data_IF_802592578129
#
_entry.id   IF_802592578129
#
_cell.length_a   1.000
_cell.length_b   1.000
_cell.length_c   1.000
_cell.angle_alpha   90.00
_cell.angle_beta   90.00
_cell.angle_gamma   90.00
#
_symmetry.space_group_name_H-M   'P 1'
#
loop_
_entity.id
_entity.type
_entity.pdbx_description
1 polymer ?
#
# COMPACT_ATOMS: atom_id res chain seq x y z
N UNK A 1 41.84 -4.26 -3.22
CA UNK A 1 40.46 -5.19 -4.07
C UNK A 1 39.28 -4.52 -2.77
N UNK A 2 38.12 -4.15 -3.12
CA UNK A 2 37.05 -3.35 -2.91
C UNK A 2 36.12 -4.87 -2.56
N UNK A 3 35.84 -4.62 -1.41
CA UNK A 3 34.78 -5.78 -0.82
C UNK A 3 33.43 -6.02 -0.87
N UNK A 4 33.11 -6.68 -2.55
CA UNK A 4 31.82 -6.94 -3.11
C UNK A 4 30.75 -7.36 -2.34
N UNK A 5 31.05 -7.88 -1.18
CA UNK A 5 30.44 -8.18 -0.29
C UNK A 5 29.42 -6.66 0.46
N UNK A 6 30.25 -5.60 0.64
CA UNK A 6 30.07 -4.12 0.92
C UNK A 6 29.51 -3.45 -0.25
N UNK A 7 29.63 -3.33 -0.72
CA UNK A 7 29.08 -3.04 -2.56
C UNK A 7 27.88 -3.05 -2.78
N UNK A 8 27.91 -4.71 -2.07
CA UNK A 8 26.36 -5.52 -2.35
C UNK A 8 25.46 -4.98 -1.13
N UNK A 9 25.95 -4.76 -0.22
CA UNK A 9 25.36 -4.32 1.35
C UNK A 9 24.34 -2.99 0.78
N UNK A 10 25.77 -2.33 0.34
CA UNK A 10 25.16 -0.96 0.59
C UNK A 10 24.26 -0.45 -0.68
N UNK A 11 24.55 -1.26 -1.58
CA UNK A 11 23.75 -1.32 -2.90
C UNK A 11 22.10 -1.68 -2.27
N UNK A 12 22.10 -2.87 -1.67
CA UNK A 12 20.76 -3.15 -0.95
C UNK A 12 20.28 -2.31 0.02
N UNK A 13 20.36 -1.11 0.23
CA UNK A 13 19.94 -0.59 1.66
C UNK A 13 19.22 0.71 1.42
N UNK A 14 18.14 0.37 0.93
CA UNK A 14 16.72 1.30 1.20
C UNK A 14 16.18 0.98 3.12
N UNK A 15 16.93 0.46 4.03
CA UNK A 15 16.58 -1.00 4.89
C UNK A 15 16.81 -0.03 5.97
N UNK A 16 16.72 1.14 6.08
CA UNK A 16 17.12 1.83 7.75
C UNK A 16 15.94 2.92 8.22
N UNK A 17 15.14 3.35 7.24
CA UNK A 17 14.32 4.43 7.61
C UNK A 17 13.05 4.29 8.07
N UNK A 18 13.06 4.20 9.32
CA UNK A 18 11.42 3.82 10.27
C UNK A 18 10.98 5.21 10.10
N UNK A 19 11.72 6.37 9.80
CA UNK A 19 10.59 7.56 8.98
C UNK A 19 10.96 7.72 7.40
N UNK A 20 11.32 6.70 6.79
CA UNK A 20 10.76 6.89 4.80
C UNK A 20 9.16 7.60 4.86
N UNK A 21 8.90 8.80 4.11
CA UNK A 21 8.03 9.06 3.70
C UNK A 21 7.18 7.29 2.71
N UNK A 22 6.09 7.50 3.16
CA UNK A 22 5.72 6.21 2.67
C UNK A 22 4.28 6.97 2.46
N UNK A 23 3.84 6.46 0.86
CA UNK A 23 2.35 6.53 0.49
C UNK A 23 1.89 5.25 0.27
N UNK A 24 0.61 5.26 1.14
CA UNK A 24 -0.91 4.30 0.96
C UNK A 24 -2.13 4.92 0.30
N UNK A 25 -2.94 3.74 -0.37
CA UNK A 25 -3.83 3.75 -0.50
C UNK A 25 -4.38 4.78 -1.72
N UNK A 26 -3.95 4.80 -2.99
CA UNK A 26 -3.65 5.38 -3.98
C UNK A 26 -3.31 6.89 -4.13
N UNK A 27 -2.49 7.39 -3.12
CA UNK A 27 -2.07 8.76 -2.82
C UNK A 27 -2.51 9.51 -1.43
N UNK A 28 -3.22 8.93 -1.00
CA UNK A 28 -4.40 9.54 0.03
C UNK A 28 -3.79 9.60 1.67
N UNK A 29 -3.21 8.59 1.69
CA UNK A 29 -2.25 8.51 2.92
C UNK A 29 -1.10 8.47 2.92
N UNK A 30 -0.27 9.67 3.53
CA UNK A 30 1.36 10.07 3.86
C UNK A 30 1.61 9.63 5.44
N UNK A 31 2.59 8.58 5.17
CA UNK A 31 3.24 8.68 6.69
C UNK A 31 4.53 9.66 6.53
N UNK A 32 4.47 10.30 7.71
CA UNK A 32 5.34 11.56 8.11
C UNK A 32 5.65 11.63 9.60
N UNK A 33 7.02 11.73 10.00
CA UNK A 33 7.53 11.79 11.24
C UNK A 33 6.68 10.88 12.19
N UNK A 34 7.02 9.30 11.91
CA UNK A 34 6.07 8.28 12.59
C UNK A 34 4.46 8.41 12.57
N UNK A 35 3.85 8.95 11.90
CA UNK A 35 2.34 9.22 11.73
C UNK A 35 1.69 9.19 10.38
N UNK A 36 0.63 8.42 10.67
CA UNK A 36 0.07 8.51 9.18
C UNK A 36 -1.22 9.80 9.56
N UNK A 37 -1.05 10.28 7.82
CA UNK A 37 -2.02 11.59 8.00
C UNK A 37 -2.40 11.44 6.69
N UNK A 38 -3.61 12.30 6.34
CA UNK A 38 -4.12 11.86 4.67
C UNK A 38 -3.58 13.25 4.18
N UNK A 39 -3.42 13.10 3.05
CA UNK A 39 -2.56 14.15 2.49
C UNK A 39 -3.69 15.29 1.83
N UNK A 40 -5.04 15.36 1.87
CA UNK A 40 -5.39 16.06 1.26
C UNK A 40 -5.77 17.16 2.65
N UNK A 41 -5.72 16.64 3.89
CA UNK A 41 -6.54 17.52 4.61
C UNK A 41 -5.34 17.87 5.85
N UNK A 42 -3.99 16.92 5.87
CA UNK A 42 -2.68 16.65 6.21
C UNK A 42 -3.64 16.40 8.01
N UNK A 43 -4.45 15.88 8.38
CA UNK A 43 -4.78 15.42 9.39
C UNK A 43 -4.41 14.15 10.32
N UNK A 44 -4.47 14.03 11.51
CA UNK A 44 -4.12 11.60 11.19
C UNK A 44 -5.11 11.50 11.08
N UNK A 45 -4.33 10.21 10.28
CA UNK A 45 -5.41 9.01 10.44
C UNK A 45 -6.10 8.20 11.57
N UNK A 46 -7.75 8.22 11.72
CA UNK A 46 -7.34 7.76 13.22
C UNK A 46 -7.49 6.25 13.01
N UNK A 47 -7.08 6.04 14.43
CA UNK A 47 -6.61 4.59 14.61
C UNK A 47 -5.58 3.58 13.49
N UNK A 48 -4.43 4.76 13.00
CA UNK A 48 -4.05 4.12 11.73
C UNK A 48 -2.65 3.39 12.67
N UNK A 49 -2.32 2.40 12.04
CA UNK A 49 -1.13 1.55 12.57
C UNK A 49 -0.10 1.23 11.33
N UNK A 50 1.17 1.24 11.82
CA UNK A 50 2.03 0.80 10.60
C UNK A 50 1.63 -0.64 10.41
N UNK A 51 1.84 -1.05 9.20
CA UNK A 51 1.82 -2.34 8.79
C UNK A 51 3.62 -2.38 8.60
N UNK A 52 4.00 -3.39 9.37
CA UNK A 52 5.72 -3.73 9.29
C UNK A 52 5.63 -4.80 8.53
N UNK A 53 7.18 -5.15 7.84
CA UNK A 53 7.14 -6.40 6.80
C UNK A 53 6.80 -7.53 7.25
N UNK A 54 7.30 -7.80 8.64
CA UNK A 54 7.14 -8.94 9.66
C UNK A 54 5.76 -9.02 9.84
N UNK A 55 4.90 -8.32 10.33
CA UNK A 55 3.67 -8.25 10.50
C UNK A 55 3.07 -8.91 8.90
N UNK A 56 3.22 -8.35 8.10
CA UNK A 56 2.97 -8.69 6.22
C UNK A 56 3.11 -10.03 6.36
N UNK A 57 4.53 -10.52 6.37
CA UNK A 57 4.59 -11.69 5.94
C UNK A 57 5.27 -13.02 7.05
N UNK A 58 4.82 -12.50 7.95
CA UNK A 58 4.60 -13.61 9.16
C UNK A 58 4.13 -14.86 9.42
N UNK A 59 3.06 -14.63 8.12
CA UNK A 59 2.41 -16.40 7.84
C UNK A 59 2.75 -16.86 6.72
N UNK A 60 3.74 -16.32 6.39
CA UNK A 60 4.32 -16.84 4.71
C UNK A 60 4.75 -18.33 5.21
N UNK A 61 4.62 -19.58 4.03
CA UNK A 61 5.26 -21.00 4.36
C UNK A 61 6.92 -20.91 4.77
N UNK A 62 7.05 -21.84 5.76
CA UNK A 62 8.51 -21.98 5.76
C UNK A 62 9.10 -23.19 5.52
N UNK A 63 10.51 -23.36 4.67
CA UNK A 63 10.82 -24.79 4.54
C UNK A 63 12.07 -24.93 5.31
N UNK A 64 12.59 -26.25 5.67
CA UNK A 64 13.86 -26.30 6.16
C UNK A 64 14.57 -27.07 5.28
N UNK A 65 15.98 -26.59 4.58
CA UNK A 65 16.68 -27.14 3.41
C UNK A 65 18.10 -27.58 3.89
N UNK A 66 18.88 -28.22 3.69
CA UNK A 66 20.48 -28.86 4.05
C UNK A 66 20.92 -27.48 4.21
N UNK A 67 20.81 -26.17 3.44
CA UNK A 67 21.19 -24.77 3.73
C UNK A 67 20.90 -23.86 4.88
N UNK A 68 19.77 -24.36 5.45
CA UNK A 68 19.24 -23.54 6.41
C UNK A 68 17.76 -23.21 6.55
N UNK A 69 17.11 -22.15 7.00
CA UNK A 69 15.42 -22.36 7.25
C UNK A 69 15.31 -20.85 6.15
N UNK A 70 14.20 -21.09 5.29
CA UNK A 70 13.39 -20.55 4.21
C UNK A 70 12.22 -19.96 4.32
N UNK A 71 12.32 -18.67 4.16
CA UNK A 71 10.52 -18.32 3.86
C UNK A 71 10.06 -18.45 2.22
N UNK A 72 8.92 -18.77 2.00
CA UNK A 72 8.31 -19.29 0.41
C UNK A 72 7.59 -18.11 0.53
N UNK A 73 8.18 -17.03 -0.81
CA UNK A 73 7.51 -16.02 -1.28
C UNK A 73 6.75 -16.81 -2.50
N UNK A 74 5.47 -16.62 -2.69
CA UNK A 74 4.54 -16.21 -3.96
C UNK A 74 5.80 -15.42 -4.90
N UNK A 75 6.43 -16.06 -6.04
CA UNK A 75 6.89 -15.64 -6.98
C UNK A 75 6.06 -13.86 -7.69
N UNK A 76 4.72 -14.60 -7.98
CA UNK A 76 4.11 -13.15 -8.68
C UNK A 76 4.14 -12.25 -7.48
N UNK A 77 4.31 -12.18 -6.38
CA UNK A 77 4.46 -11.03 -5.23
C UNK A 77 5.91 -10.24 -5.80
N UNK A 78 7.22 -11.25 -6.35
CA UNK A 78 8.38 -10.47 -6.28
C UNK A 78 8.28 -9.65 -7.65
N UNK A 79 8.12 -10.20 -8.91
CA UNK A 79 8.44 -9.70 -9.79
C UNK A 79 7.46 -10.20 -10.83
N UNK A 80 5.98 -11.01 -10.62
CA UNK A 80 5.18 -10.98 -11.67
C UNK A 80 4.19 -9.86 -11.50
N UNK A 81 2.71 -10.53 -11.51
CA UNK A 81 1.65 -9.55 -12.12
C UNK A 81 0.98 -8.81 -11.00
N UNK A 82 1.69 -9.13 -9.64
CA UNK A 82 1.19 -8.60 -8.18
C UNK A 82 2.31 -8.34 -7.50
N UNK A 83 3.25 -7.97 -7.98
CA UNK A 83 4.63 -7.87 -7.86
C UNK A 83 4.87 -6.51 -6.91
N UNK A 84 5.49 -6.67 -5.30
CA UNK A 84 5.46 -6.04 -4.21
C UNK A 84 6.43 -4.87 -4.36
N UNK A 85 6.47 -4.13 -4.57
CA UNK A 85 7.77 -2.65 -4.25
C UNK A 85 8.37 -2.84 -3.16
N UNK A 86 8.20 -3.33 -2.36
CA UNK A 86 8.89 -4.06 -0.37
C UNK A 86 9.79 -4.98 -0.77
N UNK A 87 9.51 -6.11 -1.85
CA UNK A 87 9.52 -7.50 -2.40
C UNK A 87 11.03 -6.86 -3.07
N UNK A 88 11.00 -5.86 -3.96
CA UNK A 88 12.09 -6.01 -5.30
C UNK A 88 13.37 -6.50 -4.79
N UNK A 89 13.72 -6.39 -3.55
CA UNK A 89 15.17 -7.03 -2.97
C UNK A 89 15.10 -8.63 -2.81
N UNK A 90 14.19 -9.00 -3.11
CA UNK A 90 14.38 -10.44 -3.08
C UNK A 90 14.34 -10.77 -5.41
N UNK A 91 14.36 -10.29 -5.97
CA UNK A 91 14.07 -10.31 -7.73
C UNK A 91 15.87 -11.24 -7.54
N UNK A 92 16.89 -10.80 -7.34
CA UNK A 92 18.44 -11.63 -7.66
C UNK A 92 18.15 -13.23 -7.32
N UNK A 93 16.96 -13.69 -5.87
CA UNK A 93 17.11 -14.58 -5.36
C UNK A 93 16.01 -15.65 -6.44
N UNK A 94 15.05 -15.08 -6.50
CA UNK A 94 14.40 -15.60 -7.80
C UNK A 94 14.81 -16.26 -9.06
N UNK A 95 15.84 -15.48 -9.62
CA UNK A 95 16.32 -15.60 -10.42
C UNK A 95 17.39 -17.04 -10.68
N UNK A 96 17.77 -17.60 -9.41
CA UNK A 96 18.59 -18.95 -9.28
C UNK A 96 17.68 -19.83 -9.82
N UNK A 97 16.43 -19.86 -9.84
CA UNK A 97 15.46 -20.82 -10.37
C UNK A 97 14.06 -20.18 -10.73
N UNK A 98 14.12 -20.09 -12.22
CA UNK A 98 12.99 -19.59 -12.44
C UNK A 98 12.09 -20.24 -12.74
N UNK A 99 12.45 -21.38 -12.96
CA UNK A 99 10.59 -22.19 -12.97
C UNK A 99 10.25 -22.44 -11.69
N UNK A 100 10.63 -22.61 -10.39
CA UNK A 100 10.14 -22.42 -9.34
C UNK A 100 8.71 -21.52 -9.50
N UNK A 101 7.47 -21.47 -8.83
CA UNK A 101 6.05 -21.06 -8.39
C UNK A 101 6.79 -19.54 -7.07
N UNK A 102 7.62 -20.29 -6.12
CA UNK A 102 8.17 -19.73 -5.28
C UNK A 102 9.73 -19.34 -5.60
N UNK A 103 9.44 -17.93 -4.42
CA UNK A 103 11.07 -17.29 -4.31
C UNK A 103 11.86 -18.07 -3.02
N UNK A 104 12.40 -18.80 -2.87
CA UNK A 104 13.22 -19.31 -1.53
C UNK A 104 14.07 -17.61 -0.40
N UNK A 105 13.43 -17.14 0.48
CA UNK A 105 14.39 -16.34 1.24
C UNK A 105 14.81 -16.69 2.37
N UNK A 106 15.66 -16.63 3.01
CA UNK A 106 16.43 -17.10 4.14
C UNK A 106 15.64 -16.22 5.15
N UNK A 107 15.71 -17.20 6.58
CA UNK A 107 14.41 -16.59 7.04
C UNK A 107 15.47 -15.10 8.12
N UNK A 108 16.43 -15.10 8.04
CA UNK A 108 17.25 -14.11 8.61
C UNK A 108 17.07 -12.65 7.80
N UNK A 109 17.09 -12.83 6.94
CA UNK A 109 16.68 -11.33 5.81
C UNK A 109 15.61 -10.99 5.79
N UNK A 110 14.66 -12.08 6.32
CA UNK A 110 12.99 -11.78 6.65
C UNK A 110 13.01 -10.68 8.08
N UNK A 111 13.70 -11.61 8.98
CA UNK A 111 14.07 -11.00 10.56
C UNK A 111 14.48 -10.01 10.67
N UNK A 112 15.99 -9.32 9.29
CA UNK A 112 16.41 -8.29 9.75
C UNK A 112 15.86 -6.60 8.87
N UNK A 113 14.54 -7.71 8.66
CA UNK A 113 13.39 -6.35 7.63
C UNK A 113 12.31 -6.50 8.68
N UNK A 114 12.30 -7.24 9.40
CA UNK A 114 10.61 -7.33 10.40
C UNK A 114 10.18 -5.88 10.99
N UNK A 115 11.04 -5.28 10.90
CA UNK A 115 10.75 -3.53 11.58
C UNK A 115 10.66 -2.24 10.38
N UNK A 116 11.09 -2.66 9.38
CA UNK A 116 10.78 -1.86 7.97
C UNK A 116 9.25 -1.64 7.55
N UNK A 117 8.55 -0.57 8.25
CA UNK A 117 7.15 -0.41 7.74
C UNK A 117 7.17 -0.09 6.36
N UNK A 118 6.05 -1.21 5.68
CA UNK A 118 5.46 -1.26 4.59
C UNK A 118 4.44 -0.84 4.20
N UNK A 119 3.58 -0.72 5.10
CA UNK A 119 2.10 -0.11 4.57
C UNK A 119 1.29 0.21 5.39
N UNK A 120 0.01 1.03 6.08
CA UNK A 120 -0.80 1.17 6.17
C UNK A 120 -1.74 -0.12 6.75
N UNK A 121 -2.24 0.15 8.45
CA UNK A 121 -3.85 -0.39 8.63
C UNK A 121 -4.36 0.86 9.11
N UNK A 122 -5.82 0.93 8.81
CA UNK A 122 -6.57 2.12 9.41
C UNK A 122 -7.77 1.16 9.38
N UNK A 123 -8.96 1.34 10.50
CA UNK A 123 -10.07 0.74 10.41
C UNK A 123 -11.16 1.26 9.19
N UNK A 124 -10.99 2.25 8.71
CA UNK A 124 -11.59 2.68 6.94
C UNK A 124 -10.87 1.97 6.20
N UNK A 125 -9.73 1.10 6.26
CA UNK A 125 -9.61 0.26 5.19
C UNK A 125 -10.06 -0.67 5.23
N UNK A 126 -10.78 -1.36 6.21
CA UNK A 126 -11.70 -2.35 6.37
C UNK A 126 -12.65 -2.60 5.21
N UNK A 127 -12.76 -3.79 4.76
CA UNK A 127 -13.12 -4.05 3.42
C UNK A 127 -14.88 -3.85 3.39
N UNK A 128 -14.95 -3.75 5.16
CA UNK A 128 -16.51 -3.72 5.10
C UNK A 128 -16.74 -1.80 5.15
N UNK A 129 -15.98 -1.12 5.58
CA UNK A 129 -15.93 0.23 5.62
C UNK A 129 -15.71 0.85 4.19
N UNK A 130 -15.20 0.45 3.42
CA UNK A 130 -15.15 0.82 1.77
C UNK A 130 -16.07 1.25 1.10
N UNK A 131 -16.56 2.42 0.34
CA UNK A 131 -17.28 2.76 -0.81
C UNK A 131 -17.26 2.20 -1.65
N UNK A 132 -18.44 1.66 -2.64
CA UNK A 132 -18.03 1.54 -3.91
C UNK A 132 -18.72 3.08 -4.15
N UNK A 133 -19.00 3.22 -6.12
CA UNK A 133 -19.74 4.09 -6.94
C UNK A 133 -20.83 4.24 -6.41
N UNK A 134 -21.72 3.00 -6.02
CA UNK A 134 -23.21 3.11 -5.72
C UNK A 134 -23.42 3.61 -4.69
N UNK A 135 -22.41 3.48 -3.46
CA UNK A 135 -23.08 3.73 -2.00
C UNK A 135 -22.35 5.33 -2.09
N UNK A 136 -21.26 5.88 -2.59
CA UNK A 136 -20.87 7.35 -2.73
C UNK A 136 -21.84 7.96 -3.88
N UNK A 137 -22.96 7.36 -4.64
CA UNK A 137 -24.22 8.03 -4.99
C UNK A 137 -25.23 8.45 -4.54
N UNK A 138 -25.25 7.51 -3.22
CA UNK A 138 -26.65 7.49 -2.29
C UNK A 138 -26.16 8.65 -1.25
N UNK A 139 -24.92 8.19 -0.78
CA UNK A 139 -24.34 9.34 0.01
C UNK A 139 -24.37 10.76 -0.39
N UNK A 140 -24.59 11.10 -1.77
CA UNK A 140 -24.36 12.13 -2.09
C UNK A 140 -25.32 12.95 -3.10
N UNK A 141 -26.47 12.07 -2.78
CA UNK A 141 -27.67 12.17 -3.61
C UNK A 141 -27.60 12.43 -4.86
N UNK A 142 -26.50 11.81 -5.78
CA UNK A 142 -26.68 11.36 -7.17
C UNK A 142 -26.64 10.29 -8.15
N UNK A 143 -26.79 10.29 -9.06
CA UNK A 143 -27.01 8.72 -9.70
C UNK A 143 -25.24 8.22 -9.42
N UNK A 144 -25.65 6.91 -9.60
CA UNK A 144 -23.98 6.36 -9.92
C UNK A 144 -23.09 6.80 -11.21
N UNK A 145 -23.96 7.26 -12.54
CA UNK A 145 -23.00 7.80 -13.66
C UNK A 145 -22.35 8.90 -13.18
N UNK A 146 -23.19 9.93 -12.64
CA UNK A 146 -22.44 10.72 -11.85
C UNK A 146 -21.46 10.78 -11.37
N UNK A 147 -20.90 10.17 -10.39
CA UNK A 147 -20.12 9.12 -9.53
C UNK A 147 -18.98 8.76 -10.75
N UNK A 148 -19.14 7.85 -11.48
CA UNK A 148 -18.21 7.47 -12.44
C UNK A 148 -17.59 8.47 -13.75
N UNK A 149 -18.26 9.32 -13.97
CA UNK A 149 -18.33 10.44 -14.42
C UNK A 149 -17.20 10.93 -14.02
N UNK A 150 -17.24 11.52 -12.45
CA UNK A 150 -16.35 12.54 -11.83
C UNK A 150 -14.98 11.53 -11.91
N UNK A 151 -15.24 10.12 -11.08
CA UNK A 151 -13.92 9.26 -11.66
C UNK A 151 -13.05 9.46 -12.54
N UNK A 152 -14.08 9.12 -13.73
CA UNK A 152 -13.67 9.23 -15.17
C UNK A 152 -12.83 10.33 -15.66
N UNK A 153 -13.29 11.71 -15.05
CA UNK A 153 -12.60 13.10 -15.81
C UNK A 153 -11.59 13.52 -14.20
N UNK A 154 -11.08 12.00 -13.12
CA UNK A 154 -10.06 12.60 -12.05
C UNK A 154 -10.62 14.06 -11.68
N UNK A 155 -11.92 13.85 -11.16
CA UNK A 155 -12.22 14.86 -10.49
C UNK A 155 -12.96 14.37 -9.03
N UNK A 156 -12.63 13.58 -8.83
CA UNK A 156 -12.48 12.52 -7.29
C UNK A 156 -11.56 12.56 -7.50
N UNK A 157 -10.95 11.84 -5.65
CA UNK A 157 -9.84 11.25 -5.07
C UNK A 157 -9.78 10.05 -5.88
N UNK A 158 -8.28 9.44 -5.78
CA UNK A 158 -8.17 8.70 -6.45
C UNK A 158 -8.54 7.56 -5.50
N UNK A 159 -9.60 6.14 -6.12
CA UNK A 159 -9.88 4.95 -4.91
C UNK A 159 -8.33 4.42 -4.41
N UNK A 160 -8.54 3.85 -3.23
CA UNK A 160 -7.56 2.95 -2.29
C UNK A 160 -6.97 1.95 -2.04
N UNK A 161 -8.43 0.89 -3.06
CA UNK A 161 -8.08 0.04 -3.53
C UNK A 161 -9.40 -0.62 -4.78
N UNK A 162 -8.86 -1.65 -5.42
CA UNK A 162 -10.02 -2.11 -6.29
C UNK A 162 -10.32 -3.75 -6.43
N UNK A 163 -11.28 -3.71 -6.05
CA UNK A 163 -12.38 -5.26 -6.16
C UNK A 163 -12.31 -5.70 -7.30
N UNK A 164 -11.58 -6.91 -7.38
CA UNK A 164 -11.84 -7.60 -8.72
C UNK A 164 -11.01 -6.70 -10.08
N UNK A 165 -9.95 -6.14 -10.19
CA UNK A 165 -9.61 -5.47 -10.86
C UNK A 165 -10.59 -4.26 -11.76
N UNK A 166 -11.96 -4.00 -11.28
CA UNK A 166 -12.82 -3.44 -11.51
C UNK A 166 -13.70 -2.55 -11.09
N UNK A 167 -13.74 -2.75 -9.53
CA UNK A 167 -14.52 -2.01 -8.65
C UNK A 167 -13.83 -1.10 -7.97
N UNK A 168 -13.83 0.15 -8.68
CA UNK A 168 -13.04 1.22 -7.58
C UNK A 168 -13.78 1.48 -6.01
N UNK A 169 -13.02 1.32 -5.06
CA UNK A 169 -13.05 1.46 -3.93
C UNK A 169 -12.26 2.73 -3.12
N UNK A 170 -13.22 3.38 -2.08
CA UNK A 170 -13.07 4.42 -1.49
C UNK A 170 -13.29 4.56 0.04
N UNK A 171 -12.51 5.09 0.91
CA UNK A 171 -12.54 5.55 2.28
C UNK A 171 -13.85 6.74 2.08
N UNK A 172 -14.73 6.19 3.45
CA UNK A 172 -15.71 7.85 3.30
C UNK A 172 -15.00 8.89 3.64
N UNK A 173 -14.13 9.16 5.03
CA UNK A 173 -13.29 10.52 5.19
C UNK A 173 -12.86 11.02 4.21
N UNK A 174 -12.21 10.12 3.22
CA UNK A 174 -11.84 11.21 1.84
C UNK A 174 -12.45 11.77 1.11
N UNK A 175 -13.93 10.43 1.03
CA UNK A 175 -14.72 11.15 -0.10
C UNK A 175 -15.65 12.42 0.76
N UNK A 176 -16.01 12.45 2.40
CA UNK A 176 -16.83 13.27 2.96
C UNK A 176 -15.84 15.10 2.77
N UNK A 177 -13.92 14.90 2.74
CA UNK A 177 -13.23 15.85 2.33
C UNK A 177 -13.28 16.24 0.91
N UNK A 178 -13.58 15.68 0.11
CA UNK A 178 -13.73 15.73 -1.16
C UNK A 178 -15.22 16.85 -1.76
N UNK A 179 -16.13 16.01 -0.97
CA UNK A 179 -17.38 16.61 -1.29
C UNK A 179 -17.86 18.06 -0.44
N UNK A 180 -17.05 18.23 0.59
CA UNK A 180 -17.48 19.01 1.44
C UNK A 180 -16.72 20.36 0.36
N UNK A 181 -15.50 20.14 -0.20
CA UNK A 181 -14.97 21.19 -1.17
C UNK A 181 -15.37 21.77 -2.11
N UNK A 182 -16.45 20.72 -2.65
CA UNK A 182 -16.88 20.92 -3.90
C UNK A 182 -17.81 21.49 -3.83
N UNK A 183 -18.57 21.41 -2.41
CA UNK A 183 -19.66 22.44 -2.50
C UNK A 183 -19.39 23.69 -1.64
N UNK A 184 -18.31 23.85 -1.18
CA UNK A 184 -17.39 25.65 -1.35
C UNK A 184 -17.50 26.00 -2.68
N UNK A 185 -16.68 25.39 -3.31
CA UNK A 185 -16.76 26.15 -5.06
C UNK A 185 -17.60 26.63 -5.79
N UNK A 186 -19.07 25.66 -5.31
CA UNK A 186 -20.23 26.09 -5.59
C UNK A 186 -21.52 27.46 -4.98
N UNK A 187 -20.87 27.39 -3.61
CA UNK A 187 -21.65 28.85 -3.48
C UNK A 187 -20.79 29.78 -4.13
N UNK A 188 -21.77 30.93 -4.85
CA UNK A 188 -21.29 32.00 -5.17
C UNK A 188 -21.07 32.77 -4.07
N UNK A 189 -20.04 33.92 -3.97
CA UNK A 189 -19.95 35.24 -3.61
C UNK A 189 -21.39 35.65 -3.62
N UNK A 190 -22.16 35.87 -2.52
CA UNK A 190 -23.48 36.50 -2.94
C UNK A 190 -22.85 38.05 -2.65
N UNK A 191 -23.28 39.61 -3.39
CA UNK A 191 -23.13 40.44 -3.45
C UNK A 191 -23.43 40.71 -2.13
#
# INVERSE_FOLDING_TARGET
>A
MLDAGAELEASLRPLTWPDAELVAGGGNYLRTAGTWVYTASRRPVPGAEDVTFGRRYGGTPRAARDDGEFILLDRDWVDGPDARPELRWCIPLGTLDPASATVDVPVDEILARSAVVVGLWAPELDPAALLTASSIARLLGVTRSTVNAYHARQQMPPPVATLGQRVPLWTRPVIDHWAARQTRRRRPLAP
#
